data_IF_534157343999
#
_entry.id   IF_534157343999
#
_cell.length_a   1.000
_cell.length_b   1.000
_cell.length_c   1.000
_cell.angle_alpha   90.00
_cell.angle_beta   90.00
_cell.angle_gamma   90.00
#
_symmetry.space_group_name_H-M   'P 1'
#
loop_
_entity.id
_entity.type
_entity.pdbx_description
1 polymer ?
#
# COMPACT_ATOMS: atom_id res chain seq x y z
N UNK A 1 30.94 -17.10 10.41
CA UNK A 1 29.66 -17.24 10.76
C UNK A 1 29.00 -17.65 9.44
N UNK A 2 28.19 -18.59 10.27
CA UNK A 2 27.73 -20.14 8.92
C UNK A 2 26.47 -19.56 7.75
N UNK A 3 27.37 -20.32 6.57
CA UNK A 3 26.85 -20.05 5.31
C UNK A 3 25.25 -20.90 5.20
N UNK A 4 24.28 -20.52 4.43
CA UNK A 4 23.58 -21.00 4.47
C UNK A 4 23.34 -22.37 3.54
N UNK A 5 23.09 -23.73 4.46
CA UNK A 5 22.82 -25.00 4.05
C UNK A 5 22.05 -25.20 3.14
N UNK A 6 21.49 -24.93 1.76
CA UNK A 6 20.94 -25.79 0.84
C UNK A 6 21.01 -27.07 0.17
N UNK A 7 19.97 -28.06 0.64
CA UNK A 7 19.98 -29.46 0.34
C UNK A 7 20.21 -30.03 -1.30
N UNK A 8 20.79 -30.96 -1.30
CA UNK A 8 21.56 -31.09 -3.05
C UNK A 8 20.49 -31.87 -3.69
N UNK A 9 19.64 -31.36 -3.60
CA UNK A 9 18.93 -31.93 -4.40
C UNK A 9 16.96 -31.27 -5.01
N UNK A 10 17.34 -30.08 -5.49
CA UNK A 10 16.36 -28.94 -5.86
C UNK A 10 16.31 -28.97 -7.49
N UNK A 11 15.85 -29.45 -8.40
CA UNK A 11 15.52 -28.71 -9.61
C UNK A 11 15.82 -27.91 -10.32
N UNK A 12 16.69 -27.18 -10.68
CA UNK A 12 16.81 -26.07 -10.82
C UNK A 12 15.71 -25.95 -12.51
N UNK A 13 15.12 -24.61 -12.80
CA UNK A 13 14.53 -24.95 -13.71
C UNK A 13 15.11 -24.28 -14.84
N UNK A 14 15.44 -25.09 -16.31
CA UNK A 14 16.21 -24.58 -17.03
C UNK A 14 15.54 -23.45 -17.13
N UNK A 15 16.42 -22.00 -17.71
CA UNK A 15 16.68 -20.90 -18.42
C UNK A 15 15.72 -21.13 -19.68
N UNK A 16 14.64 -20.35 -19.71
CA UNK A 16 13.51 -20.37 -20.96
C UNK A 16 14.43 -19.79 -22.51
N UNK A 17 14.67 -20.67 -23.01
CA UNK A 17 14.73 -19.90 -24.60
C UNK A 17 14.14 -18.64 -24.90
N UNK A 18 14.48 -17.46 -25.31
CA UNK A 18 14.17 -16.17 -25.65
C UNK A 18 13.81 -16.22 -27.30
N UNK A 19 12.47 -16.82 -27.30
CA UNK A 19 11.90 -16.64 -28.81
C UNK A 19 11.05 -15.06 -28.71
N UNK A 20 12.29 -14.12 -29.44
CA UNK A 20 12.18 -12.95 -29.60
C UNK A 20 11.01 -13.52 -31.05
N UNK A 21 9.67 -13.05 -31.18
CA UNK A 21 9.03 -12.36 -32.51
C UNK A 21 7.66 -11.42 -32.05
N UNK A 22 7.54 -10.58 -33.21
CA UNK A 22 6.80 -9.59 -32.65
C UNK A 22 5.11 -9.78 -32.70
N UNK A 23 4.28 -8.82 -32.01
CA UNK A 23 3.14 -8.45 -32.53
C UNK A 23 2.67 -6.74 -32.16
N UNK A 24 2.90 -6.07 -33.32
CA UNK A 24 2.56 -4.49 -32.83
C UNK A 24 0.71 -4.49 -33.15
N UNK A 25 -0.22 -5.06 -31.99
CA UNK A 25 -0.96 -4.36 -32.28
C UNK A 25 -1.23 -3.07 -31.13
N UNK A 26 -1.85 -1.81 -31.21
CA UNK A 26 -2.45 -1.15 -30.53
C UNK A 26 -4.00 -1.12 -29.73
N UNK A 27 -3.82 -1.23 -28.87
CA UNK A 27 -4.62 -1.18 -27.79
C UNK A 27 -4.75 0.07 -27.31
N UNK A 28 -5.53 1.26 -27.68
CA UNK A 28 -6.15 2.57 -26.88
C UNK A 28 -7.09 2.11 -25.94
N UNK A 29 -6.71 1.79 -24.92
CA UNK A 29 -8.18 2.35 -23.95
C UNK A 29 -8.77 3.01 -23.63
N UNK A 30 -9.81 3.41 -23.87
CA UNK A 30 -10.86 4.38 -23.60
C UNK A 30 -11.50 4.10 -22.33
N UNK A 31 -11.03 5.03 -21.47
CA UNK A 31 -11.55 5.23 -20.05
C UNK A 31 -13.15 5.87 -20.43
N UNK A 32 -14.06 4.40 -20.01
CA UNK A 32 -15.63 4.52 -19.87
C UNK A 32 -15.91 5.59 -18.54
N UNK A 33 -16.85 6.83 -18.60
CA UNK A 33 -17.35 7.60 -18.08
C UNK A 33 -18.21 6.69 -17.61
N UNK A 34 -18.53 6.10 -16.12
CA UNK A 34 -19.95 5.83 -15.63
C UNK A 34 -20.50 7.00 -14.78
N UNK A 35 -21.62 7.74 -15.67
CA UNK A 35 -22.96 8.30 -15.30
C UNK A 35 -23.70 8.25 -14.50
N UNK A 36 -23.92 8.05 -13.34
CA UNK A 36 -25.69 8.63 -12.75
C UNK A 36 -27.07 7.75 -13.19
N UNK A 37 -26.82 6.41 -12.64
CA UNK A 37 -28.51 6.35 -13.03
C UNK A 37 -28.96 5.68 -11.10
N UNK A 38 -29.96 6.29 -11.26
CA UNK A 38 -31.20 5.95 -10.22
C UNK A 38 -32.25 4.95 -10.58
N UNK A 39 -32.05 4.07 -9.45
CA UNK A 39 -33.41 2.90 -9.30
C UNK A 39 -33.77 2.57 -7.90
N UNK A 40 -34.92 2.65 -7.72
CA UNK A 40 -35.86 2.11 -6.31
C UNK A 40 -35.60 1.22 -6.59
N UNK A 41 -35.99 0.15 -5.55
CA UNK A 41 -37.28 -1.25 -5.02
C UNK A 41 -36.51 -2.39 -4.29
N UNK A 42 -36.73 -2.08 -3.24
CA UNK A 42 -37.24 -2.82 -2.76
C UNK A 42 -36.47 -4.40 -1.58
N UNK A 43 -36.48 -4.05 -0.61
CA UNK A 43 -36.36 -5.13 0.46
C UNK A 43 -35.62 -6.59 0.31
N UNK A 44 -35.04 -6.57 1.68
CA UNK A 44 -35.62 -7.42 2.46
C UNK A 44 -34.12 -7.59 3.65
N UNK A 45 -34.30 -7.81 5.24
CA UNK A 45 -34.25 -8.70 6.40
C UNK A 45 -32.97 -7.95 7.09
N UNK A 46 -33.65 -6.68 8.48
CA UNK A 46 -32.67 -6.49 9.45
C UNK A 46 -32.69 -7.30 10.33
N UNK A 47 -31.53 -7.99 10.33
CA UNK A 47 -31.35 -8.65 11.78
C UNK A 47 -30.57 -7.75 12.76
N UNK A 48 -30.99 -7.55 13.83
CA UNK A 48 -31.18 -7.02 14.42
C UNK A 48 -29.67 -7.13 15.59
N UNK A 49 -28.83 -6.44 15.76
CA UNK A 49 -27.21 -6.75 16.75
C UNK A 49 -27.53 -5.35 17.50
N UNK A 50 -27.88 -5.35 18.39
CA UNK A 50 -27.31 -3.67 19.29
C UNK A 50 -26.01 -3.69 19.76
N UNK A 51 -25.47 -2.63 19.42
CA UNK A 51 -24.39 -1.99 19.71
C UNK A 51 -24.33 -0.81 20.41
N UNK A 52 -24.27 -1.09 21.80
CA UNK A 52 -23.91 -0.54 23.00
C UNK A 52 -23.29 0.86 22.66
N UNK A 53 -23.56 1.87 22.50
CA UNK A 53 -23.03 3.14 22.68
C UNK A 53 -21.97 2.95 24.03
N UNK A 54 -20.51 3.74 23.82
CA UNK A 54 -19.59 3.78 24.37
C UNK A 54 -18.89 4.90 23.60
N UNK A 55 -19.48 6.39 24.52
CA UNK A 55 -19.25 7.37 24.27
C UNK A 55 -18.14 7.70 25.12
N UNK A 56 -16.91 7.81 24.48
CA UNK A 56 -15.41 7.82 25.10
C UNK A 56 -15.31 9.57 24.45
N UNK A 57 -14.93 10.11 25.18
CA UNK A 57 -15.01 11.37 25.12
C UNK A 57 -13.75 11.98 24.36
N UNK A 58 -13.57 12.40 23.01
CA UNK A 58 -12.52 12.57 21.93
C UNK A 58 -11.73 13.81 22.67
N UNK A 59 -10.77 14.13 23.64
CA UNK A 59 -10.39 15.35 24.12
C UNK A 59 -9.69 15.34 22.73
N UNK A 60 -10.59 16.76 22.23
CA UNK A 60 -9.56 17.23 21.15
C UNK A 60 -8.57 17.91 21.80
N UNK A 61 -7.17 17.70 21.63
CA UNK A 61 -6.13 17.86 21.53
C UNK A 61 -5.84 19.01 20.35
N UNK A 62 -6.15 20.28 21.01
CA UNK A 62 -6.18 21.37 20.25
C UNK A 62 -4.65 21.56 19.37
N UNK A 63 -4.10 20.72 18.36
CA UNK A 63 -2.95 20.43 17.96
C UNK A 63 -2.88 21.98 17.25
N UNK A 64 -2.06 22.65 17.58
CA UNK A 64 -1.61 23.92 17.09
C UNK A 64 -1.25 23.91 15.96
N UNK A 65 -2.10 23.87 14.56
CA UNK A 65 -1.49 23.67 13.28
C UNK A 65 -0.57 24.47 12.53
N UNK A 66 -0.64 25.74 13.35
CA UNK A 66 0.45 27.39 12.75
C UNK A 66 1.64 27.17 13.12
N UNK A 67 1.73 26.17 14.30
CA UNK A 67 3.18 25.38 15.12
C UNK A 67 4.07 24.16 14.11
N UNK A 68 3.40 24.07 13.38
CA UNK A 68 4.11 22.47 12.80
C UNK A 68 4.43 23.26 11.36
N UNK A 69 5.40 22.47 11.33
CA UNK A 69 6.17 22.47 9.55
C UNK A 69 5.33 22.14 8.96
N UNK A 70 5.17 22.36 7.34
CA UNK A 70 4.02 21.98 6.57
C UNK A 70 4.29 20.44 6.22
N UNK A 71 5.32 19.77 6.68
CA UNK A 71 5.78 18.68 6.18
C UNK A 71 5.05 17.42 7.67
N UNK A 72 5.08 18.27 8.72
CA UNK A 72 4.25 17.75 10.07
C UNK A 72 2.87 17.77 9.75
N UNK A 73 2.27 18.60 9.42
CA UNK A 73 1.39 19.22 9.28
C UNK A 73 0.67 18.66 7.95
N UNK A 74 1.33 18.04 7.22
CA UNK A 74 0.90 16.98 5.96
C UNK A 74 0.49 15.68 6.76
N UNK A 75 1.51 15.07 7.01
CA UNK A 75 1.57 14.08 7.66
C UNK A 75 0.45 13.84 8.85
N UNK A 76 0.20 14.53 10.01
CA UNK A 76 -0.82 14.91 10.70
C UNK A 76 -2.30 14.67 9.82
N UNK A 77 -2.74 15.59 8.98
CA UNK A 77 -3.79 15.77 8.27
C UNK A 77 -3.74 13.73 7.28
N UNK A 78 -3.09 13.53 7.16
CA UNK A 78 -3.55 11.93 6.31
C UNK A 78 -3.16 11.14 7.53
N UNK A 79 -3.14 11.09 8.39
CA UNK A 79 -2.98 10.32 9.42
C UNK A 79 -4.28 10.51 10.46
N UNK A 80 -4.93 11.38 10.46
CA UNK A 80 -5.97 12.24 11.08
C UNK A 80 -7.28 11.81 9.93
N UNK A 81 -7.12 12.21 8.82
CA UNK A 81 -8.15 11.61 7.78
C UNK A 81 -8.41 10.86 7.66
N UNK A 82 -7.84 10.03 6.83
CA UNK A 82 -7.72 8.48 6.92
C UNK A 82 -7.59 8.11 5.49
N UNK A 83 -6.74 9.20 4.67
CA UNK A 83 -6.69 9.50 3.44
C UNK A 83 -6.01 8.61 2.62
N UNK A 84 -6.76 7.71 1.55
CA UNK A 84 -6.53 6.63 1.29
C UNK A 84 -5.22 7.15 0.18
N UNK A 85 -4.28 6.17 -0.13
CA UNK A 85 -3.30 6.27 -0.89
C UNK A 85 -3.74 6.66 -2.31
N UNK A 86 -5.49 6.17 -2.75
CA UNK A 86 -5.64 6.67 -3.73
C UNK A 86 -6.30 7.86 -4.13
N UNK A 87 -6.79 8.82 -3.08
CA UNK A 87 -6.62 10.26 -2.80
C UNK A 87 -5.33 11.12 -2.68
N UNK A 88 -4.23 10.44 -2.67
CA UNK A 88 -2.98 11.22 -1.86
C UNK A 88 -2.70 11.22 -3.62
N UNK A 89 -2.40 10.05 -4.61
CA UNK A 89 -2.55 10.21 -6.06
C UNK A 89 -3.37 11.10 -6.67
N UNK A 90 -4.35 11.27 -6.32
CA UNK A 90 -5.41 11.82 -7.17
C UNK A 90 -4.96 13.55 -7.12
N UNK A 91 -3.98 13.71 -5.66
CA UNK A 91 -3.88 14.96 -5.78
C UNK A 91 -3.08 15.51 -6.59
N UNK A 92 -1.64 14.75 -6.36
CA UNK A 92 -0.86 14.93 -7.35
C UNK A 92 -0.85 14.50 -8.47
N UNK A 93 -1.98 14.24 -8.75
CA UNK A 93 -2.00 13.74 -10.42
C UNK A 93 -1.29 12.62 -11.01
N UNK A 94 -1.17 11.43 -10.32
CA UNK A 94 0.14 10.59 -10.80
C UNK A 94 -0.80 9.49 -10.85
N UNK A 95 -0.07 8.03 -11.43
CA UNK A 95 -0.49 6.96 -11.67
C UNK A 95 -0.60 6.42 -10.42
N UNK A 96 -1.35 5.58 -10.15
CA UNK A 96 -1.76 4.00 -8.71
C UNK A 96 -0.50 3.05 -8.96
N UNK A 97 -0.68 2.11 -7.82
CA UNK A 97 0.18 1.12 -7.83
C UNK A 97 -0.27 0.01 -8.65
N UNK A 98 -1.62 0.42 -9.12
CA UNK A 98 -1.75 -0.90 -10.22
C UNK A 98 -1.58 -0.86 -11.44
N UNK A 99 -0.59 0.86 -11.97
CA UNK A 99 -0.18 0.99 -12.82
C UNK A 99 1.00 0.67 -13.56
N UNK A 100 1.38 0.71 -14.95
CA UNK A 100 2.82 0.35 -15.42
C UNK A 100 3.70 1.03 -15.38
N UNK A 101 3.56 2.52 -14.63
CA UNK A 101 4.44 3.47 -13.92
C UNK A 101 4.19 4.25 -12.55
N UNK A 102 3.66 2.78 -12.05
CA UNK A 102 2.84 3.26 -10.10
C UNK A 102 3.40 3.48 -9.59
N UNK A 103 4.70 3.06 -9.63
CA UNK A 103 5.94 3.29 -8.17
C UNK A 103 5.78 4.76 -7.92
N UNK A 104 5.67 5.40 -6.86
CA UNK A 104 5.79 6.41 -6.35
C UNK A 104 7.37 7.50 -6.15
N UNK A 105 8.46 6.11 -5.85
CA UNK A 105 9.48 6.61 -5.40
C UNK A 105 10.51 6.70 -6.15
N UNK A 106 10.52 5.35 -6.94
CA UNK A 106 11.64 5.61 -8.30
C UNK A 106 10.64 4.43 -9.66
N UNK A 107 11.74 5.10 -10.87
CA UNK A 107 10.98 4.58 -12.09
C UNK A 107 10.88 3.22 -12.66
N UNK A 108 10.99 2.39 -11.11
CA UNK A 108 10.97 0.94 -11.79
C UNK A 108 9.44 0.54 -12.82
N UNK A 109 8.98 -0.05 -13.78
CA UNK A 109 8.29 -0.33 -14.73
C UNK A 109 7.91 -1.51 -14.42
N UNK A 110 6.19 -1.24 -13.38
CA UNK A 110 5.38 -2.36 -13.32
C UNK A 110 5.31 -3.82 -14.65
N UNK A 111 5.13 -4.88 -14.01
CA UNK A 111 4.69 -6.26 -14.62
C UNK A 111 3.75 -7.17 -14.26
N UNK A 112 2.36 -7.23 -15.04
CA UNK A 112 0.86 -7.67 -14.92
C UNK A 112 1.08 -8.74 -15.06
N UNK A 113 1.38 -9.92 -14.00
CA UNK A 113 1.04 -11.57 -14.30
C UNK A 113 -0.07 -11.64 -14.76
N UNK A 114 -0.32 -12.31 -15.46
CA UNK A 114 -1.96 -12.78 -16.10
C UNK A 114 -2.13 -13.81 -15.07
N UNK A 115 -1.62 -14.44 -14.83
CA UNK A 115 -1.86 -16.08 -13.33
C UNK A 115 -2.06 -15.22 -12.59
N UNK A 116 -1.17 -15.04 -11.27
CA UNK A 116 -1.74 -14.48 -10.64
C UNK A 116 -2.87 -13.03 -10.63
N UNK A 117 -3.11 -12.70 -11.71
CA UNK A 117 -4.01 -11.10 -12.06
C UNK A 117 -3.39 -9.91 -10.88
N UNK A 118 -2.32 -9.59 -10.65
CA UNK A 118 -1.33 -8.94 -9.80
C UNK A 118 -0.39 -7.99 -10.86
N UNK A 119 -0.17 -6.77 -10.59
CA UNK A 119 0.72 -5.91 -10.86
C UNK A 119 1.91 -6.11 -10.19
N UNK A 120 2.62 -6.37 -10.38
CA UNK A 120 4.92 -6.55 -9.94
C UNK A 120 5.17 -5.90 -10.23
N UNK A 121 6.34 -5.20 -9.48
CA UNK A 121 7.39 -4.35 -9.58
C UNK A 121 8.92 -5.17 -9.43
N UNK A 122 9.42 -5.71 -10.15
CA UNK A 122 10.50 -6.98 -9.59
C UNK A 122 11.58 -5.53 -9.85
N UNK A 123 11.88 -4.51 -10.49
CA UNK A 123 12.93 -3.82 -10.82
C UNK A 123 13.71 -3.32 -9.43
N UNK A 124 14.96 -3.35 -8.62
CA UNK A 124 15.31 -3.30 -7.21
C UNK A 124 16.22 -2.24 -7.59
N UNK A 125 17.07 -1.79 -8.68
CA UNK A 125 17.66 -0.82 -8.65
C UNK A 125 17.36 0.29 -9.62
N UNK A 126 15.88 0.58 -9.89
CA UNK A 126 15.43 1.70 -10.33
C UNK A 126 16.28 2.68 -10.03
N UNK A 127 16.60 3.97 -11.05
CA UNK A 127 16.61 5.43 -10.86
C UNK A 127 15.66 5.55 -9.53
N UNK A 128 15.64 6.49 -8.82
CA UNK A 128 14.69 7.62 -7.79
C UNK A 128 14.67 8.53 -8.97
N UNK A 129 12.70 8.54 -8.38
CA UNK A 129 12.33 9.97 -8.80
C UNK A 129 12.58 11.07 -7.91
N UNK A 130 12.75 12.77 -8.68
CA UNK A 130 13.30 13.84 -7.66
C UNK A 130 11.75 14.58 -7.97
N UNK A 131 11.57 15.96 -7.24
CA UNK A 131 10.99 16.92 -7.35
C UNK A 131 11.28 17.45 -8.85
N UNK A 132 12.57 18.17 -9.03
CA UNK A 132 12.78 18.59 -9.89
C UNK A 132 12.61 17.69 -11.49
N UNK A 133 12.23 16.41 -11.65
CA UNK A 133 12.40 15.24 -12.74
C UNK A 133 10.44 15.55 -12.55
N UNK A 134 10.24 15.59 -11.58
CA UNK A 134 8.90 15.68 -10.98
C UNK A 134 7.78 16.91 -11.92
N UNK A 135 8.95 18.42 -11.38
CA UNK A 135 8.30 19.51 -11.58
C UNK A 135 8.54 19.83 -13.58
N UNK A 136 9.55 18.94 -13.99
CA UNK A 136 9.68 18.76 -15.48
C UNK A 136 9.22 18.32 -16.42
N UNK A 137 8.27 17.36 -15.56
CA UNK A 137 7.58 16.96 -16.19
C UNK A 137 8.15 15.69 -16.69
N UNK A 138 8.81 15.16 -16.44
CA UNK A 138 10.35 13.87 -16.76
C UNK A 138 9.92 12.78 -17.21
N UNK A 139 8.55 12.50 -16.35
CA UNK A 139 8.11 10.77 -16.32
C UNK A 139 6.57 10.71 -17.14
N UNK A 140 6.88 10.51 -18.67
CA UNK A 140 5.42 10.08 -19.09
C UNK A 140 4.85 8.92 -18.85
N UNK A 141 3.86 8.95 -18.53
CA UNK A 141 2.61 8.10 -17.89
C UNK A 141 3.26 7.82 -16.41
N UNK A 142 3.52 8.30 -15.31
CA UNK A 142 3.24 8.25 -14.26
C UNK A 142 2.92 10.26 -13.41
N UNK A 143 2.97 10.80 -14.47
CA UNK A 143 2.47 11.93 -14.03
C UNK A 143 1.34 12.13 -15.17
N UNK A 144 0.05 12.55 -14.46
CA UNK A 144 -1.06 11.99 -15.88
C UNK A 144 -1.10 14.03 -15.97
N UNK A 145 -1.47 14.77 -15.31
CA UNK A 145 -1.50 16.35 -15.62
C UNK A 145 -0.92 17.40 -14.14
N UNK A 146 -0.77 18.31 -14.66
CA UNK A 146 0.14 19.15 -13.59
C UNK A 146 -1.18 18.93 -12.62
N UNK A 147 -0.11 19.57 -10.98
CA UNK A 147 -1.03 19.76 -9.85
C UNK A 147 -0.72 21.05 -9.19
N UNK A 148 -1.27 21.77 -8.74
CA UNK A 148 -1.31 22.72 -7.92
C UNK A 148 -0.14 22.83 -6.71
N UNK A 149 -0.34 21.48 -6.67
CA UNK A 149 0.87 21.32 -5.45
C UNK A 149 2.47 21.83 -6.25
N UNK A 150 2.78 21.58 -7.34
CA UNK A 150 3.49 21.74 -8.35
C UNK A 150 4.39 23.24 -7.79
N UNK A 151 3.34 24.07 -7.45
CA UNK A 151 3.76 25.73 -7.04
C UNK A 151 4.07 25.95 -5.71
N UNK A 152 4.30 24.89 -4.89
CA UNK A 152 4.79 24.72 -3.51
C UNK A 152 5.88 24.75 -3.74
N UNK A 153 6.86 26.02 -3.11
CA UNK A 153 8.35 25.85 -3.42
C UNK A 153 9.23 25.13 -1.98
N UNK A 154 9.11 25.13 -0.88
CA UNK A 154 9.45 24.57 0.17
C UNK A 154 8.43 22.76 0.48
N UNK A 155 8.48 22.74 -1.03
CA UNK A 155 7.59 21.10 -0.66
C UNK A 155 8.02 20.24 -1.37
N UNK A 156 9.06 18.84 -1.02
CA UNK A 156 9.57 17.99 -2.03
C UNK A 156 8.14 17.26 -2.54
N UNK A 157 7.66 16.89 -3.65
CA UNK A 157 6.19 16.72 -4.01
C UNK A 157 6.93 14.99 -3.53
N UNK A 158 8.28 14.18 -4.16
CA UNK A 158 8.30 12.98 -4.24
C UNK A 158 8.89 12.58 -2.47
N UNK A 159 9.32 13.74 -1.82
CA UNK A 159 9.98 12.90 -0.44
C UNK A 159 8.86 13.73 0.60
N UNK A 160 8.05 14.39 0.69
CA UNK A 160 7.40 14.83 1.77
C UNK A 160 5.91 14.09 1.65
N UNK A 161 5.34 13.98 0.84
CA UNK A 161 4.28 12.76 0.43
C UNK A 161 4.38 11.55 1.28
N UNK A 162 3.61 10.98 2.36
CA UNK A 162 4.17 9.72 2.79
C UNK A 162 2.75 9.24 2.11
N UNK A 163 3.29 8.72 1.19
CA UNK A 163 2.43 7.66 -0.06
C UNK A 163 2.85 5.78 0.47
N UNK A 164 4.19 5.97 0.79
CA UNK A 164 4.80 4.22 0.97
C UNK A 164 5.59 4.51 2.34
N UNK A 165 4.91 4.62 3.44
CA UNK A 165 5.89 4.39 4.56
C UNK A 165 5.66 2.96 5.09
N UNK A 166 7.37 2.27 5.67
CA UNK A 166 7.07 0.40 6.01
C UNK A 166 6.10 0.61 7.12
N UNK A 167 4.93 1.09 7.55
CA UNK A 167 4.25 0.27 8.80
C UNK A 167 2.93 0.19 7.50
N UNK A 168 2.75 0.13 6.36
CA UNK A 168 1.80 0.47 5.51
C UNK A 168 2.53 -0.73 4.41
N UNK A 169 3.47 -0.63 3.75
CA UNK A 169 3.78 -1.71 3.05
C UNK A 169 4.66 -2.93 3.73
N UNK A 170 5.32 -2.73 4.57
CA UNK A 170 6.05 -4.23 5.57
C UNK A 170 5.00 -4.57 6.53
N UNK A 171 4.45 -4.09 7.29
CA UNK A 171 3.86 -4.60 8.63
C UNK A 171 2.79 -5.10 8.29
N UNK A 172 1.57 -3.51 7.70
CA UNK A 172 0.35 -4.08 7.51
C UNK A 172 0.51 -4.84 6.12
N UNK A 173 1.39 -4.54 5.17
CA UNK A 173 0.54 -5.23 3.79
C UNK A 173 1.21 -6.42 3.82
N UNK A 174 2.48 -6.34 4.01
CA UNK A 174 3.31 -7.73 3.89
C UNK A 174 3.09 -8.55 5.10
N UNK A 175 3.58 -8.51 6.02
CA UNK A 175 3.83 -9.56 7.48
C UNK A 175 2.32 -9.73 7.79
N UNK A 176 1.49 -8.88 7.96
CA UNK A 176 -0.10 -9.44 8.18
C UNK A 176 -0.43 -9.66 7.09
N UNK A 177 -0.49 -10.20 5.85
CA UNK A 177 -0.50 -11.25 5.28
C UNK A 177 -0.38 -12.63 4.94
N UNK A 178 1.33 -12.28 5.31
CA UNK A 178 2.42 -14.11 6.00
C UNK A 178 1.69 -14.25 7.32
N UNK A 179 1.56 -13.70 8.11
CA UNK A 179 0.82 -14.23 9.24
C UNK A 179 -0.50 -14.97 9.32
N UNK A 180 -1.77 -14.07 8.88
CA UNK A 180 -2.96 -14.47 8.35
C UNK A 180 -2.95 -15.82 7.93
N UNK A 181 -2.04 -16.04 6.28
CA UNK A 181 -2.19 -16.87 5.73
C UNK A 181 -1.32 -18.37 6.44
N UNK A 182 -0.46 -17.79 6.93
CA UNK A 182 0.50 -19.06 7.70
C UNK A 182 -0.44 -19.26 9.25
N UNK A 183 -1.54 -18.50 9.53
CA UNK A 183 -2.16 -19.16 10.39
C UNK A 183 -4.03 -19.78 9.87
N UNK A 184 -4.33 -19.25 8.80
CA UNK A 184 -5.50 -19.86 8.23
C UNK A 184 -5.17 -21.05 6.87
N UNK A 185 -3.89 -21.20 6.95
CA UNK A 185 -3.14 -22.25 5.90
C UNK A 185 -3.55 -22.07 4.41
N UNK A 186 -3.55 -20.86 4.25
CA UNK A 186 -4.05 -20.17 2.42
C UNK A 186 -2.84 -19.93 1.98
N UNK A 187 -1.46 -20.16 2.40
CA UNK A 187 0.14 -20.39 1.88
C UNK A 187 0.11 -22.14 1.42
N UNK A 188 -0.63 -22.94 1.60
CA UNK A 188 -0.26 -24.34 1.35
C UNK A 188 -0.24 -25.23 2.39
N UNK A 189 1.12 -25.83 2.33
CA UNK A 189 1.16 -27.06 3.70
C UNK A 189 2.22 -26.56 5.36
N UNK A 190 2.63 -25.73 4.78
CA UNK A 190 2.96 -25.06 5.82
C UNK A 190 1.78 -23.80 6.59
N UNK A 191 1.80 -24.40 7.73
CA UNK A 191 0.54 -23.88 8.47
C UNK A 191 0.85 -23.99 9.90
N UNK A 192 0.75 -22.16 10.91
CA UNK A 192 1.25 -22.67 12.20
C UNK A 192 0.31 -23.54 13.01
N UNK A 193 0.79 -24.21 13.48
CA UNK A 193 -0.19 -25.33 15.20
C UNK A 193 -0.64 -23.96 15.76
N UNK A 194 -1.96 -24.69 16.65
CA UNK A 194 -2.94 -23.83 17.52
C UNK A 194 -1.38 -23.34 18.46
N UNK A 195 -0.66 -24.35 19.10
CA UNK A 195 0.23 -23.88 20.07
C UNK A 195 1.25 -23.34 19.45
N UNK A 196 2.05 -22.84 18.19
CA UNK A 196 2.69 -21.79 17.61
C UNK A 196 1.73 -20.58 17.72
N UNK A 197 0.69 -20.58 17.19
CA UNK A 197 -0.23 -18.86 17.35
C UNK A 197 -0.29 -18.84 19.23
N UNK A 198 -0.77 -19.70 19.87
CA UNK A 198 -0.92 -19.42 21.20
C UNK A 198 0.57 -18.67 21.63
N UNK A 199 1.50 -19.22 21.47
CA UNK A 199 3.05 -19.07 22.04
C UNK A 199 3.33 -17.21 21.55
N UNK A 200 2.84 -17.36 19.97
CA UNK A 200 2.73 -15.32 19.71
C UNK A 200 2.05 -14.83 20.32
N UNK A 201 0.83 -15.19 20.42
CA UNK A 201 -0.01 -14.54 21.43
C UNK A 201 0.44 -13.85 22.69
N UNK A 202 0.64 -14.97 23.22
CA UNK A 202 1.24 -14.67 24.69
C UNK A 202 2.65 -13.74 24.63
N UNK A 203 3.10 -14.18 23.09
CA UNK A 203 4.65 -12.91 23.48
C UNK A 203 4.21 -11.72 22.79
N UNK A 204 3.20 -11.72 21.93
CA UNK A 204 2.29 -10.04 21.66
C UNK A 204 1.83 -9.52 22.48
N UNK A 205 1.05 -10.22 23.96
CA UNK A 205 0.87 -9.68 25.40
C UNK A 205 1.56 -8.94 25.95
N UNK A 206 2.77 -9.39 25.99
CA UNK A 206 3.70 -9.30 26.86
C UNK A 206 4.75 -8.16 26.34
N UNK A 207 4.44 -7.85 25.33
CA UNK A 207 4.74 -6.35 24.52
C UNK A 207 4.66 -5.22 25.21
N UNK A 208 5.76 -4.28 25.73
CA UNK A 208 5.48 -2.92 26.20
C UNK A 208 5.23 -1.87 25.17
N UNK A 209 4.23 -1.56 24.74
CA UNK A 209 3.89 -0.58 23.88
C UNK A 209 4.27 1.19 24.80
N UNK A 210 5.17 2.20 23.73
CA UNK A 210 5.05 3.18 24.41
C UNK A 210 3.79 4.00 24.84
N UNK A 211 3.98 4.82 25.50
CA UNK A 211 2.69 5.55 26.41
C UNK A 211 1.28 6.12 25.68
N UNK A 212 1.88 6.50 24.22
CA UNK A 212 1.31 7.05 23.19
C UNK A 212 -0.15 5.74 22.36
N UNK A 213 0.22 4.93 22.56
CA UNK A 213 -0.51 3.58 22.33
C UNK A 213 -1.45 3.35 23.19
N UNK A 214 -2.97 4.03 23.28
CA UNK A 214 -3.85 2.77 24.33
C UNK A 214 -4.39 2.06 23.62
N UNK A 215 -4.17 1.50 22.76
CA UNK A 215 -4.70 -0.15 22.23
C UNK A 215 -3.49 -1.08 22.49
N UNK A 216 -4.24 -2.27 23.18
CA UNK A 216 -3.50 -3.53 23.70
C UNK A 216 -3.29 -4.05 22.10
N UNK A 217 -2.21 -4.55 22.24
CA UNK A 217 -1.71 -5.60 20.87
C UNK A 217 -2.86 -6.85 20.75
N UNK A 218 -3.25 -7.20 20.01
CA UNK A 218 -4.33 -7.89 20.00
C UNK A 218 -3.26 -9.53 19.52
N UNK A 219 -3.81 -10.70 19.97
CA UNK A 219 -3.55 -11.92 19.78
C UNK A 219 -3.95 -12.62 18.22
N UNK A 220 -2.80 -13.14 18.07
CA UNK A 220 -3.12 -14.39 16.77
C UNK A 220 -4.14 -14.86 16.26
#
# INVERSE_FOLDING_TARGET
MPGAFFPPNCPVPDPLVEDDEEDVHMAEMEEDEEDETSSVGSSDDELSSSDEDGSDGDEEIDKNFDAMSLVEGLRNWASTNKATEKSVNMVRSVTGHGGYNGCQKCTVKGSYNKVARRMTFPGINAAKRTDQDFRNGIHPGHIKAATPLSDLHDFDLIKDMVVADRLHLLDLGIMKRMLVGWRSGSFGPIRLSKQQCGAISDALANIQLPSEIHRTVRGM
#
